data_IF_801109488892
#
_entry.id   IF_801109488892
#
_cell.length_a   1.000
_cell.length_b   1.000
_cell.length_c   1.000
_cell.angle_alpha   90.00
_cell.angle_beta   90.00
_cell.angle_gamma   90.00
#
_symmetry.space_group_name_H-M   'P 1'
#
loop_
_entity.id
_entity.type
_entity.pdbx_description
1 polymer ?
#
# COMPACT_ATOMS: atom_id res chain seq x y z
N UNK A 1 -16.16 -0.85 4.32
CA UNK A 1 -14.90 -1.12 4.08
C UNK A 1 -13.38 -0.48 3.66
N UNK A 2 -13.49 -0.56 2.25
CA UNK A 2 -12.55 1.10 1.22
C UNK A 2 -12.90 2.15 1.93
N UNK A 3 -14.13 2.63 2.50
CA UNK A 3 -13.90 4.20 3.15
C UNK A 3 -12.70 4.44 4.06
N UNK A 4 -13.04 3.92 4.82
CA UNK A 4 -11.52 3.83 5.90
C UNK A 4 -10.17 3.85 4.97
N UNK A 5 -9.40 2.94 3.64
CA UNK A 5 -8.62 2.87 3.57
C UNK A 5 -9.04 4.55 2.39
N UNK A 6 -9.50 4.88 1.53
CA UNK A 6 -9.60 6.47 1.44
C UNK A 6 -9.43 7.58 1.77
N UNK A 7 -10.40 7.31 2.96
CA UNK A 7 -10.79 8.76 3.49
C UNK A 7 -9.63 8.52 4.69
N UNK A 8 -9.29 7.77 5.28
CA UNK A 8 -8.25 7.53 6.74
C UNK A 8 -7.02 7.26 6.35
N UNK A 9 -6.83 6.04 5.83
CA UNK A 9 -5.35 6.10 5.39
C UNK A 9 -4.90 6.97 4.32
N UNK A 10 -5.94 7.59 3.99
CA UNK A 10 -5.11 8.62 2.43
C UNK A 10 -4.65 7.74 1.44
N UNK A 11 -5.10 6.89 1.09
CA UNK A 11 -4.77 5.92 -0.19
C UNK A 11 -5.39 7.02 -1.64
N UNK A 12 -4.74 7.15 -2.30
CA UNK A 12 -5.33 7.86 -3.34
C UNK A 12 -5.49 7.10 -4.65
N UNK A 13 -5.83 7.18 -5.77
CA UNK A 13 -5.89 6.62 -7.03
C UNK A 13 -5.32 7.66 -7.91
N UNK A 14 -4.42 6.93 -8.94
CA UNK A 14 -4.09 5.75 -9.08
C UNK A 14 -3.36 5.21 -8.08
N UNK A 15 -3.24 4.09 -7.52
CA UNK A 15 -2.39 3.81 -6.37
C UNK A 15 -0.93 4.10 -6.63
N UNK A 16 0.11 3.99 -5.62
CA UNK A 16 1.62 4.19 -5.81
C UNK A 16 1.99 2.82 -6.67
N UNK A 17 3.38 3.25 -7.07
CA UNK A 17 4.03 2.28 -7.46
C UNK A 17 4.67 0.73 -6.99
N UNK A 18 4.68 1.22 -5.39
CA UNK A 18 4.84 0.01 -4.57
C UNK A 18 4.19 -0.29 -4.01
N UNK A 19 2.58 0.23 -3.67
CA UNK A 19 1.36 -0.85 -3.60
C UNK A 19 1.16 -1.43 -4.63
N UNK A 20 0.93 -0.91 -5.92
CA UNK A 20 0.73 -1.92 -6.99
C UNK A 20 2.13 -3.42 -7.11
N UNK A 21 3.10 -2.87 -6.59
CA UNK A 21 4.39 -4.12 -6.77
C UNK A 21 3.94 -4.93 -5.77
N UNK A 22 3.24 -4.15 -4.53
CA UNK A 22 3.06 -5.62 -3.24
C UNK A 22 1.64 -6.54 -4.32
N UNK A 23 0.66 -5.72 -4.49
CA UNK A 23 -0.80 -6.20 -4.90
C UNK A 23 -0.12 -7.55 -6.22
N UNK A 24 0.90 -6.83 -7.19
CA UNK A 24 1.69 -7.52 -8.24
C UNK A 24 2.29 -9.16 -7.52
N UNK A 25 3.12 -8.94 -6.75
CA UNK A 25 3.67 -9.94 -6.17
C UNK A 25 3.47 -11.03 -5.20
N UNK A 26 1.85 -10.57 -4.51
CA UNK A 26 0.99 -11.57 -3.85
C UNK A 26 -0.51 -11.72 -4.99
N UNK A 27 -0.26 -11.48 -6.04
CA UNK A 27 -0.77 -12.26 -7.34
C UNK A 27 -2.70 -11.89 -6.50
N UNK A 28 -2.97 -10.35 -6.06
CA UNK A 28 -4.08 -10.56 -4.96
C UNK A 28 -4.91 -9.06 -6.04
N UNK A 29 -5.73 -8.94 -5.83
CA UNK A 29 -6.36 -7.82 -6.03
C UNK A 29 -6.74 -6.87 -5.08
N UNK A 30 -6.90 -5.52 -5.04
CA UNK A 30 -6.88 -4.66 -3.74
C UNK A 30 -7.71 -4.81 -2.87
N UNK A 31 -8.86 -5.13 -3.05
CA UNK A 31 -9.91 -5.86 -2.70
C UNK A 31 -9.59 -6.71 -1.95
N UNK A 32 -9.25 -7.73 -2.18
CA UNK A 32 -8.86 -9.20 -1.71
C UNK A 32 -8.39 -9.31 0.08
N UNK A 33 -7.27 -7.63 -0.15
CA UNK A 33 -6.73 -7.76 1.26
C UNK A 33 -7.58 -6.54 2.22
N UNK A 34 -7.19 -7.15 3.56
CA UNK A 34 -7.95 -6.72 4.58
C UNK A 34 -7.39 -5.34 4.43
N UNK A 35 -7.92 -4.32 5.38
CA UNK A 35 -8.16 -3.30 5.33
C UNK A 35 -6.21 -2.96 6.86
N UNK A 36 -6.25 -3.43 7.53
CA UNK A 36 -5.22 -3.83 8.65
C UNK A 36 -3.64 -3.99 7.56
N UNK A 37 -4.23 -4.63 6.21
CA UNK A 37 -2.65 -5.59 5.46
C UNK A 37 -2.73 -4.05 4.73
N UNK A 38 -4.01 -3.38 3.94
CA UNK A 38 -3.78 -2.02 3.21
C UNK A 38 -2.92 -0.71 4.16
N UNK A 39 -3.27 -0.63 5.68
CA UNK A 39 -2.68 0.35 6.46
C UNK A 39 -1.16 0.03 6.08
N UNK A 40 -0.36 -1.62 6.49
CA UNK A 40 0.91 -1.92 6.81
C UNK A 40 1.52 -1.56 5.31
N UNK A 41 0.71 -1.55 4.14
CA UNK A 41 2.09 -1.02 2.94
C UNK A 41 1.62 0.41 2.88
N UNK A 42 0.53 1.15 3.59
CA UNK A 42 1.25 2.50 3.04
C UNK A 42 1.93 3.17 4.71
N UNK A 43 1.72 2.87 5.84
CA UNK A 43 2.75 2.97 6.61
C UNK A 43 4.22 2.51 6.38
N UNK A 44 4.34 1.39 5.79
CA UNK A 44 5.83 1.19 5.37
C UNK A 44 6.37 2.10 4.19
N UNK A 45 5.42 2.11 3.11
CA UNK A 45 5.87 3.75 2.67
C UNK A 45 6.12 5.40 2.87
N UNK A 46 5.14 5.46 4.20
CA UNK A 46 5.68 6.54 4.99
C UNK A 46 6.50 6.68 5.73
N UNK A 47 7.24 5.36 6.34
CA UNK A 47 8.89 5.17 7.09
C UNK A 47 9.85 5.54 5.50
N UNK A 48 9.18 4.45 4.80
CA UNK A 48 10.52 4.68 3.30
C UNK A 48 10.99 6.26 3.30
N UNK A 49 9.78 6.96 3.10
CA UNK A 49 9.75 8.38 2.61
C UNK A 49 10.95 8.87 3.85
N UNK A 50 10.16 8.49 5.08
CA UNK A 50 10.49 9.76 6.28
C UNK A 50 12.18 9.21 5.88
N UNK A 51 12.85 7.93 6.26
CA UNK A 51 13.80 7.41 5.85
C UNK A 51 14.68 7.74 4.89
N UNK A 52 14.27 8.51 3.51
CA UNK A 52 14.75 9.06 2.15
C UNK A 52 15.03 7.57 1.45
N UNK A 53 14.57 6.47 1.32
CA UNK A 53 14.83 5.00 1.27
C UNK A 53 13.25 4.84 -0.10
N UNK A 54 13.86 4.06 -0.76
CA UNK A 54 12.54 3.14 -2.38
C UNK A 54 12.38 2.13 -1.16
N UNK A 55 10.81 2.56 -1.68
CA UNK A 55 9.89 1.23 -0.80
C UNK A 55 10.44 0.25 -2.26
N UNK A 56 10.71 -1.36 -1.65
CA UNK A 56 10.71 -2.29 -2.59
C UNK A 56 9.99 -3.63 -2.19
N UNK A 57 9.43 -4.55 -3.17
CA UNK A 57 9.09 -5.72 -2.99
C UNK A 57 10.08 -6.74 -2.89
N UNK A 58 10.03 -7.75 -2.52
CA UNK A 58 10.99 -8.87 -2.84
C UNK A 58 11.18 -9.41 -4.76
N UNK A 59 12.27 -9.85 -5.07
CA UNK A 59 12.53 -10.13 -6.19
C UNK A 59 12.01 -11.92 -6.57
#
# INVERSE_FOLDING_TARGET
>A
MYEFIFKDLRFRLPFSGFALGVFGWMNMAPSQLHPNSMAFIRAFELVCQYLEVEPTVPL
#
